data_IF_415429894338
#
_entry.id   IF_415429894338
#
_cell.length_a   1.000
_cell.length_b   1.000
_cell.length_c   1.000
_cell.angle_alpha   90.00
_cell.angle_beta   90.00
_cell.angle_gamma   90.00
#
_symmetry.space_group_name_H-M   'P 1'
#
loop_
_entity.id
_entity.type
_entity.pdbx_description
1 polymer ?
#
# COMPACT_ATOMS: atom_id res chain seq x y z
N UNK A 1 17.72 -14.02 -10.36
CA UNK A 1 17.05 -12.73 -9.91
C UNK A 1 18.01 -11.69 -8.39
N UNK A 2 18.16 -11.16 -8.18
CA UNK A 2 19.33 -10.39 -7.13
C UNK A 2 18.40 -10.47 -5.92
N UNK A 3 17.58 -9.88 -5.94
CA UNK A 3 15.98 -9.79 -4.99
C UNK A 3 14.90 -10.01 -5.23
N UNK A 4 14.21 -11.00 -4.49
CA UNK A 4 12.49 -11.53 -4.80
C UNK A 4 11.60 -10.81 -3.45
N UNK A 5 10.20 -9.87 -3.65
CA UNK A 5 9.46 -9.90 -2.24
C UNK A 5 8.12 -10.46 -2.56
N UNK A 6 7.34 -10.44 -1.41
CA UNK A 6 6.33 -10.59 -1.39
C UNK A 6 5.09 -9.50 -1.14
N UNK A 7 4.80 -8.66 -2.03
CA UNK A 7 4.06 -8.06 -1.59
C UNK A 7 2.78 -8.17 -0.61
N UNK A 8 2.57 -7.62 0.45
CA UNK A 8 1.70 -7.93 2.03
C UNK A 8 1.17 -6.46 2.36
N UNK A 9 -0.36 -6.85 2.67
CA UNK A 9 -0.67 -5.96 3.37
C UNK A 9 -0.29 -4.94 4.77
N UNK A 10 -0.18 -4.12 4.53
CA UNK A 10 1.02 -3.82 6.24
C UNK A 10 -0.70 -3.33 7.01
N UNK A 11 -0.84 -4.08 8.40
CA UNK A 11 -1.87 -3.91 8.57
C UNK A 11 -2.11 -2.17 9.61
N UNK A 12 -0.98 -1.77 9.94
CA UNK A 12 -0.71 -0.79 10.79
C UNK A 12 -1.33 0.51 9.95
N UNK A 13 -0.75 0.78 8.92
CA UNK A 13 -1.15 1.33 7.54
C UNK A 13 -2.64 1.53 6.97
N UNK A 14 -3.19 0.03 6.99
CA UNK A 14 -4.34 0.00 6.18
C UNK A 14 -5.47 0.56 7.76
N UNK A 15 -4.91 0.30 9.08
CA UNK A 15 -6.15 0.86 10.15
C UNK A 15 -5.90 2.74 10.33
N UNK A 16 -4.73 3.08 10.04
CA UNK A 16 -4.57 3.89 10.10
C UNK A 16 -5.37 4.98 8.55
N UNK A 17 -4.88 4.17 7.70
CA UNK A 17 -5.37 4.88 6.53
C UNK A 17 -6.98 4.88 6.05
N UNK A 18 -7.66 4.15 6.88
CA UNK A 18 -9.03 3.92 7.85
C UNK A 18 -9.53 4.64 8.08
N UNK A 19 -9.55 5.24 9.18
CA UNK A 19 -9.61 5.99 10.27
C UNK A 19 -9.39 7.81 9.60
N UNK A 20 -8.63 7.85 8.77
CA UNK A 20 -8.07 8.86 8.07
C UNK A 20 -9.42 9.47 6.60
N UNK A 21 -9.87 8.77 6.59
CA UNK A 21 -11.19 8.72 5.56
C UNK A 21 -12.48 9.55 6.55
N UNK A 22 -12.88 10.80 5.44
CA UNK A 22 -13.99 11.34 6.13
C UNK A 22 -15.12 10.84 5.14
N UNK A 23 -16.49 11.49 5.61
CA UNK A 23 -18.00 11.05 5.20
C UNK A 23 -17.55 11.11 3.46
N UNK A 24 -17.31 12.33 3.05
CA UNK A 24 -17.13 12.80 1.23
C UNK A 24 -16.25 11.72 0.68
N UNK A 25 -15.52 11.14 1.13
CA UNK A 25 -14.64 10.30 0.10
C UNK A 25 -15.03 8.85 0.06
N UNK A 26 -16.19 8.04 0.65
CA UNK A 26 -17.08 6.98 0.75
C UNK A 26 -18.67 7.56 0.26
N UNK A 27 -18.89 5.91 -0.50
CA UNK A 27 -20.25 6.05 -1.12
C UNK A 27 -21.18 5.68 -0.31
N UNK A 28 -22.63 5.95 0.14
CA UNK A 28 -23.50 5.88 0.91
C UNK A 28 -23.29 4.38 1.45
N UNK A 29 -23.70 3.38 0.57
CA UNK A 29 -23.42 2.20 0.88
C UNK A 29 -22.41 1.30 0.75
N UNK A 30 -21.06 2.13 1.20
CA UNK A 30 -19.70 1.58 1.57
C UNK A 30 -19.86 1.32 3.22
N UNK A 31 -19.11 0.01 3.32
CA UNK A 31 -18.45 0.21 4.64
C UNK A 31 -17.33 -0.28 4.67
N UNK A 32 -16.96 0.47 5.90
CA UNK A 32 -15.27 0.12 6.20
C UNK A 32 -15.08 -1.41 7.45
N UNK A 33 -13.88 -2.20 6.46
CA UNK A 33 -13.78 -3.37 7.03
C UNK A 33 -13.58 -3.15 8.81
N UNK A 34 -13.84 -4.08 9.19
CA UNK A 34 -13.33 -4.39 10.65
C UNK A 34 -12.27 -4.68 11.01
N UNK A 35 -11.29 -4.44 12.04
CA UNK A 35 -10.18 -5.48 12.23
C UNK A 35 -10.30 -7.08 12.00
N UNK A 36 -10.84 -7.49 12.71
CA UNK A 36 -11.09 -8.90 12.56
C UNK A 36 -11.89 -9.82 11.27
N UNK A 37 -12.22 -8.70 9.90
CA UNK A 37 -12.24 -8.88 8.84
C UNK A 37 -11.08 -9.17 7.66
N UNK A 38 -9.67 -8.04 8.64
CA UNK A 38 -8.85 -8.63 7.91
C UNK A 38 -7.72 -9.37 8.59
N UNK A 39 -7.97 -10.99 7.68
CA UNK A 39 -7.43 -12.14 8.85
C UNK A 39 -5.51 -12.26 7.87
N UNK A 40 -5.55 -11.39 7.28
CA UNK A 40 -4.15 -11.77 6.29
C UNK A 40 -3.57 -10.24 6.17
N UNK A 41 -3.76 -9.08 7.00
CA UNK A 41 -2.75 -8.30 7.52
C UNK A 41 -1.32 -8.69 8.05
N UNK A 42 -0.04 -8.09 7.89
CA UNK A 42 1.15 -8.23 8.33
C UNK A 42 1.18 -7.46 9.63
N UNK A 43 1.75 -7.51 10.28
CA UNK A 43 2.36 -6.49 11.32
C UNK A 43 3.24 -5.81 11.56
N UNK A 44 3.47 -4.59 11.58
CA UNK A 44 5.00 -4.01 11.30
C UNK A 44 6.22 -5.12 11.35
N UNK A 45 6.67 -5.59 12.63
CA UNK A 45 7.93 -6.85 13.07
C UNK A 45 7.61 -8.17 11.21
N UNK A 46 6.76 -8.04 10.86
CA UNK A 46 6.72 -9.00 9.44
C UNK A 46 7.22 -8.20 8.37
N UNK A 47 7.31 -7.40 8.22
CA UNK A 47 7.41 -6.19 6.63
C UNK A 47 9.23 -6.48 7.30
N UNK A 48 9.71 -5.98 5.73
CA UNK A 48 10.84 -5.72 5.48
C UNK A 48 11.28 -4.45 4.95
N UNK A 49 10.42 -4.38 4.05
CA UNK A 49 10.39 -2.88 3.11
C UNK A 49 9.03 -2.42 3.05
N UNK A 50 9.13 -1.06 2.39
CA UNK A 50 7.69 -0.14 2.33
C UNK A 50 8.46 0.56 1.08
N UNK A 51 7.99 0.78 -0.27
CA UNK A 51 7.70 1.82 -0.99
C UNK A 51 6.73 3.52 -0.46
N UNK A 52 7.62 3.91 0.10
CA UNK A 52 6.64 5.20 0.51
C UNK A 52 6.54 6.20 -0.73
N UNK A 53 5.52 6.45 -1.75
CA UNK A 53 5.46 7.05 -2.85
C UNK A 53 5.28 8.20 -2.33
N UNK A 54 5.36 9.24 -3.33
CA UNK A 54 4.69 10.36 -3.96
C UNK A 54 3.37 10.11 -4.30
N UNK A 55 2.54 12.13 -3.90
CA UNK A 55 1.13 12.05 -4.03
C UNK A 55 0.42 11.93 -5.57
N UNK A 56 2.04 12.18 -6.91
CA UNK A 56 1.64 11.76 -7.88
C UNK A 56 1.55 10.72 -8.36
N UNK A 57 2.39 9.34 -7.74
CA UNK A 57 2.43 8.13 -7.88
C UNK A 57 0.70 7.47 -7.71
N UNK A 58 0.18 8.35 -6.02
CA UNK A 58 -0.60 8.00 -5.60
C UNK A 58 -1.86 7.94 -6.94
N UNK A 59 -2.35 9.51 -7.10
CA UNK A 59 -2.95 9.68 -8.25
C UNK A 59 -3.02 8.75 -9.31
N UNK A 60 -1.57 8.56 -9.99
CA UNK A 60 -1.58 7.61 -11.32
C UNK A 60 -2.20 6.08 -10.60
N UNK A 61 -2.05 5.62 -9.38
CA UNK A 61 -2.69 4.69 -9.08
C UNK A 61 -4.32 4.45 -8.46
N UNK A 62 -4.68 5.70 -8.32
CA UNK A 62 -6.00 6.21 -8.45
C UNK A 62 -6.57 5.92 -9.45
N UNK A 63 -5.77 6.47 -10.59
CA UNK A 63 -6.42 6.51 -12.10
C UNK A 63 -6.36 4.75 -12.89
N UNK A 64 -5.39 3.95 -12.11
CA UNK A 64 -5.45 3.18 -12.60
C UNK A 64 -6.39 2.22 -12.29
N UNK A 65 -6.53 2.24 -10.92
CA UNK A 65 -7.92 1.51 -9.94
C UNK A 65 -9.23 2.40 -10.70
N UNK A 66 -9.21 3.69 -11.21
CA UNK A 66 -10.41 3.94 -12.12
C UNK A 66 -10.95 3.01 -12.95
N UNK A 67 -9.95 2.92 -13.77
CA UNK A 67 -9.75 2.12 -15.40
C UNK A 67 -10.80 1.19 -15.23
N UNK A 68 -10.46 -0.04 -13.72
CA UNK A 68 -10.92 -1.39 -13.80
C UNK A 68 -12.10 -1.18 -13.58
N UNK A 69 -12.65 -0.31 -14.14
CA UNK A 69 -14.53 0.00 -14.06
C UNK A 69 -15.70 -0.97 -13.76
N UNK A 70 -15.02 -2.45 -14.19
CA UNK A 70 -16.11 -3.63 -14.14
C UNK A 70 -15.68 -4.30 -12.82
N UNK A 71 -14.60 -3.64 -12.02
CA UNK A 71 -14.18 -4.42 -10.78
C UNK A 71 -14.24 -3.29 -9.34
N UNK A 72 -13.64 -2.57 -9.88
CA UNK A 72 -13.14 -1.15 -8.65
C UNK A 72 -14.38 -0.28 -9.13
N UNK A 73 -15.06 0.07 -7.69
CA UNK A 73 -15.39 2.10 -7.67
C UNK A 73 -14.31 2.94 -7.17
N UNK A 74 -14.09 4.00 -7.56
CA UNK A 74 -13.14 4.83 -6.52
C UNK A 74 -14.04 5.60 -6.11
N UNK A 75 -14.17 6.15 -4.90
CA UNK A 75 -14.75 7.44 -4.11
C UNK A 75 -14.76 8.35 -4.71
N UNK A 76 -15.38 9.69 -3.92
CA UNK A 76 -15.69 10.83 -4.69
C UNK A 76 -14.76 11.78 -4.89
N UNK A 77 -13.43 11.17 -3.73
CA UNK A 77 -12.55 12.09 -3.68
C UNK A 77 -11.27 11.50 -4.11
N UNK A 78 -11.36 10.40 -4.48
CA UNK A 78 -10.10 9.69 -4.91
C UNK A 78 -9.10 9.18 -3.79
N UNK A 79 -9.63 9.03 -2.55
CA UNK A 79 -9.08 8.48 -1.50
C UNK A 79 -9.16 7.15 -1.02
N UNK A 80 -10.63 6.49 -0.96
CA UNK A 80 -10.94 5.17 -1.23
C UNK A 80 -12.03 4.47 -2.74
N UNK A 81 -11.75 3.29 -2.36
CA UNK A 81 -12.16 2.42 -3.68
C UNK A 81 -12.41 1.24 -2.67
N UNK A 82 -14.02 0.48 -3.71
CA UNK A 82 -14.15 -0.59 -2.97
C UNK A 82 -14.54 -1.36 -4.26
N UNK A 83 -14.40 -2.76 -4.13
CA UNK A 83 -14.98 -3.76 -5.01
C UNK A 83 -16.41 -4.53 -5.20
N UNK A 84 -17.21 -5.24 -5.38
CA UNK A 84 -18.39 -5.85 -5.60
C UNK A 84 -18.80 -6.13 -4.41
N UNK A 85 -18.28 -5.75 -3.39
CA UNK A 85 -18.38 -6.33 -1.60
C UNK A 85 -19.06 -5.31 -0.85
N UNK A 86 -18.78 -4.09 -2.09
CA UNK A 86 -18.65 -2.42 -1.20
C UNK A 86 -18.24 -1.99 0.08
N UNK A 87 -17.03 -3.21 0.42
CA UNK A 87 -15.95 -3.06 1.43
C UNK A 87 -15.03 -1.63 0.96
N UNK A 88 -14.96 -0.82 1.92
CA UNK A 88 -13.97 0.25 1.02
C UNK A 88 -12.68 0.42 2.44
N UNK A 89 -11.73 0.70 1.07
CA UNK A 89 -10.29 0.22 1.41
C UNK A 89 -9.92 1.64 0.95
N UNK A 90 -9.10 2.04 1.91
CA UNK A 90 -8.24 3.65 1.09
C UNK A 90 -7.23 3.11 0.19
N UNK A 91 -6.92 4.19 -0.76
CA UNK A 91 -6.15 3.86 -1.75
C UNK A 91 -4.58 5.11 -1.41
N UNK A 92 -3.99 3.89 -0.59
CA UNK A 92 -2.49 4.66 0.26
C UNK A 92 -1.62 4.68 -0.81
N UNK A 93 -0.69 5.90 -0.54
CA UNK A 93 0.90 5.66 -1.62
C UNK A 93 1.49 4.39 -1.18
N UNK A 94 1.64 4.02 0.00
CA UNK A 94 2.50 3.60 1.16
C UNK A 94 2.47 1.72 0.41
N UNK A 95 3.35 0.66 0.26
CA UNK A 95 3.31 -0.26 -0.27
C UNK A 95 4.11 -0.85 0.56
N UNK A 96 3.75 -2.29 1.44
CA UNK A 96 4.52 -2.81 2.03
C UNK A 96 5.22 -4.39 1.22
N UNK A 97 6.50 -4.80 1.26
CA UNK A 97 6.72 -5.93 1.17
C UNK A 97 7.73 -7.07 2.23
N UNK A 98 7.63 -8.00 1.94
CA UNK A 98 8.61 -9.15 2.41
C UNK A 98 9.77 -9.72 1.52
N UNK A 99 10.82 -9.61 2.35
CA UNK A 99 12.14 -10.21 1.23
C UNK A 99 11.80 -11.80 1.17
N UNK A 100 11.60 -12.60 0.36
CA UNK A 100 11.00 -13.54 0.12
C UNK A 100 12.47 -14.25 -0.38
N UNK A 101 13.73 -13.57 -0.93
CA UNK A 101 14.85 -14.05 -0.92
C UNK A 101 16.03 -13.08 -1.55
N UNK A 102 17.07 -13.16 -1.64
CA UNK A 102 18.41 -11.76 -1.46
C UNK A 102 18.93 -11.62 -0.41
N UNK A 103 19.20 -10.61 -0.51
CA UNK A 103 19.82 -10.05 0.80
C UNK A 103 19.33 -8.65 0.82
N UNK A 104 18.58 -7.99 2.07
CA UNK A 104 18.73 -6.84 2.50
C UNK A 104 19.39 -5.81 2.21
N UNK A 105 19.71 -4.52 2.08
CA UNK A 105 20.33 -3.19 1.63
C UNK A 105 20.03 -2.48 3.33
N UNK A 106 20.28 -0.97 3.19
CA UNK A 106 20.09 -0.48 4.10
C UNK A 106 18.62 -0.30 5.19
N UNK A 107 18.51 -0.74 6.14
CA UNK A 107 16.73 -0.24 6.89
C UNK A 107 17.02 0.60 8.07
N UNK A 108 15.81 1.17 8.06
CA UNK A 108 15.73 2.67 8.94
C UNK A 108 15.56 1.72 9.93
N UNK A 109 14.86 2.80 11.05
CA UNK A 109 14.55 2.55 12.43
C UNK A 109 13.25 1.71 12.77
N UNK A 110 12.67 1.52 11.63
CA UNK A 110 11.54 0.54 11.77
C UNK A 110 12.66 -1.09 11.41
N UNK A 111 13.30 -1.04 11.21
CA UNK A 111 13.99 -2.22 10.49
C UNK A 111 13.46 -2.59 9.08
N UNK A 112 12.60 -1.88 8.43
CA UNK A 112 12.79 -1.47 7.17
C UNK A 112 13.52 -1.24 5.83
N UNK A 113 13.72 -1.53 4.71
CA UNK A 113 14.20 -1.19 3.75
C UNK A 113 13.32 0.12 2.73
N UNK A 114 13.55 0.75 2.66
CA UNK A 114 13.17 2.04 2.10
C UNK A 114 13.16 2.29 0.40
N UNK A 115 13.70 1.00 0.10
CA UNK A 115 14.02 0.92 -1.46
C UNK A 115 14.23 -0.44 -2.21
N UNK A 116 13.41 -1.16 -2.66
CA UNK A 116 13.38 -3.05 -2.73
C UNK A 116 14.72 -2.56 -3.93
N UNK A 117 15.53 -1.83 -4.52
CA UNK A 117 16.53 -1.58 -5.25
C UNK A 117 18.18 -1.75 -4.28
N UNK A 118 17.95 -1.04 -2.43
CA UNK A 118 18.82 -0.88 -1.78
C UNK A 118 19.84 -2.32 -1.88
N UNK A 119 20.95 -1.62 -1.36
CA UNK A 119 21.99 -2.98 -1.47
C UNK A 119 22.19 -3.37 -2.83
N UNK A 120 21.56 -2.47 -3.97
CA UNK A 120 22.00 -3.39 -5.39
C UNK A 120 23.02 -2.87 -6.09
N UNK A 121 23.59 -1.34 -5.48
CA UNK A 121 24.87 -0.66 -5.77
C UNK A 121 24.53 0.53 -6.97
N UNK A 122 23.08 0.89 -7.19
CA UNK A 122 22.72 1.94 -8.04
C UNK A 122 22.99 3.14 -7.46
N UNK A 123 23.53 4.21 -8.37
CA UNK A 123 23.36 5.46 -8.44
C UNK A 123 23.01 6.32 -9.40
N UNK A 124 22.62 7.11 -9.22
CA UNK A 124 22.19 8.47 -10.10
C UNK A 124 23.09 8.29 -11.17
N UNK A 125 23.17 8.59 -12.17
CA UNK A 125 24.48 9.36 -12.88
C UNK A 125 25.13 10.66 -12.56
N UNK A 126 26.57 10.49 -12.64
CA UNK A 126 27.55 11.30 -11.63
C UNK A 126 27.27 11.79 -10.19
N UNK A 127 26.54 10.61 -9.12
CA UNK A 127 26.53 10.46 -8.14
C UNK A 127 27.50 8.98 -7.66
#
# INVERSE_FOLDING_TARGET
MPKFYWTVLGLSALISGARALVPDDLRPEWVLPRADEIAFGYSDDGIDAVVEADEQARAAKVAALAAHATQVVVGPTGRAAALSNNLALPILADEHYVLAGGSAGARDERGWETDLLAGLGFTASGT
#
